data_IF_326489675652
#
_entry.id   IF_326489675652
#
_cell.length_a   1.000
_cell.length_b   1.000
_cell.length_c   1.000
_cell.angle_alpha   90.00
_cell.angle_beta   90.00
_cell.angle_gamma   90.00
#
_symmetry.space_group_name_H-M   'P 1'
#
loop_
_entity.id
_entity.type
_entity.pdbx_description
1 polymer ?
#
# COMPACT_ATOMS: atom_id res chain seq x y z
N UNK A 1 -1.69 20.25 -1.09
CA UNK A 1 -0.65 18.72 -2.10
C UNK A 1 -0.37 18.17 -1.23
N UNK A 2 -1.02 17.41 -0.35
CA UNK A 2 -0.89 16.55 0.46
C UNK A 2 -0.83 14.81 -0.02
N UNK A 3 0.65 14.88 -0.81
CA UNK A 3 1.17 13.37 -1.50
C UNK A 3 1.58 12.47 -0.60
N UNK A 4 1.25 11.49 -0.40
CA UNK A 4 1.14 9.90 0.32
C UNK A 4 2.72 9.88 -0.62
N UNK A 5 3.75 9.26 0.39
CA UNK A 5 5.03 8.89 -0.55
C UNK A 5 5.28 7.31 0.12
N UNK A 6 5.14 6.68 -1.31
CA UNK A 6 5.36 5.26 -1.13
C UNK A 6 6.54 4.41 -0.82
N UNK A 7 6.32 3.79 -0.09
CA UNK A 7 7.50 2.89 0.27
C UNK A 7 7.36 1.78 0.28
N UNK A 8 7.72 1.32 -0.72
CA UNK A 8 7.84 -0.75 -0.78
C UNK A 8 7.32 -0.62 -2.34
N UNK A 9 7.84 -2.22 -3.15
CA UNK A 9 7.18 -2.42 -4.17
C UNK A 9 5.85 -2.60 -4.16
N UNK A 10 5.01 -2.96 -5.17
CA UNK A 10 3.78 -3.57 -4.95
C UNK A 10 3.97 -4.79 -5.27
N UNK A 11 3.78 -5.91 -4.56
CA UNK A 11 4.01 -6.81 -4.83
C UNK A 11 2.81 -7.72 -5.41
N UNK A 12 2.20 -8.43 -6.25
CA UNK A 12 0.91 -8.51 -6.93
C UNK A 12 1.52 -10.49 -6.22
N UNK A 13 0.92 -10.60 -5.39
CA UNK A 13 0.90 -12.03 -4.54
C UNK A 13 -0.74 -12.36 -5.61
N UNK A 14 -0.41 -13.70 -6.62
CA UNK A 14 -1.43 -14.38 -7.02
C UNK A 14 -2.70 -13.92 -7.29
N UNK A 15 -2.97 -12.65 -8.10
CA UNK A 15 -4.08 -12.48 -8.72
C UNK A 15 -5.46 -12.31 -8.45
N UNK A 16 -4.84 -11.98 -7.06
CA UNK A 16 -6.53 -11.90 -6.08
C UNK A 16 -6.03 -10.91 -5.16
N UNK A 17 -5.30 -10.00 -4.99
CA UNK A 17 -5.10 -9.21 -4.07
C UNK A 17 -3.98 -8.08 -4.33
N UNK A 18 -3.90 -6.21 -4.43
CA UNK A 18 -2.53 -6.12 -4.54
C UNK A 18 -2.86 -5.92 -3.13
N UNK A 19 -1.37 -5.60 -2.58
CA UNK A 19 -0.89 -4.78 -0.90
C UNK A 19 0.09 -4.04 -1.28
N UNK A 20 -0.46 -2.79 -0.69
CA UNK A 20 0.45 -1.99 -0.64
C UNK A 20 0.78 -1.28 0.83
N UNK A 21 1.71 -0.53 1.29
CA UNK A 21 2.29 -0.31 2.72
C UNK A 21 2.72 1.37 2.46
N UNK A 22 1.63 2.35 3.27
CA UNK A 22 1.95 3.88 3.03
C UNK A 22 2.70 3.90 5.00
N UNK A 23 3.50 4.80 4.95
CA UNK A 23 3.73 5.58 6.11
C UNK A 23 3.04 7.43 6.24
N UNK A 24 2.07 6.91 7.28
CA UNK A 24 0.94 7.76 7.67
C UNK A 24 1.98 8.88 8.15
N UNK A 25 1.46 9.77 8.42
CA UNK A 25 1.56 10.79 9.48
C UNK A 25 2.66 10.74 10.71
N UNK A 26 3.38 11.15 11.43
CA UNK A 26 4.05 10.94 12.48
C UNK A 26 4.47 9.26 12.47
N UNK A 27 4.82 8.55 11.20
CA UNK A 27 5.55 7.14 11.06
C UNK A 27 4.63 6.00 11.36
N UNK A 28 3.32 6.35 11.28
CA UNK A 28 2.34 5.21 11.26
C UNK A 28 2.28 4.35 10.13
N UNK A 29 2.68 2.96 10.46
CA UNK A 29 2.25 1.95 9.02
C UNK A 29 1.17 1.49 8.33
N UNK A 30 0.08 1.77 7.46
CA UNK A 30 -0.76 1.43 6.94
C UNK A 30 -0.02 0.56 6.05
N UNK A 31 -1.20 -0.68 5.96
CA UNK A 31 -1.36 -1.77 5.32
C UNK A 31 -3.12 -1.59 4.38
N UNK A 32 -2.44 -1.53 3.24
CA UNK A 32 -3.86 -1.18 2.32
C UNK A 32 -3.98 -3.05 1.17
N UNK A 33 -5.20 -3.62 1.21
CA UNK A 33 -5.38 -4.54 0.73
C UNK A 33 -6.55 -4.34 -0.54
N UNK A 34 -6.17 -4.34 -1.42
CA UNK A 34 -7.44 -3.77 -2.62
C UNK A 34 -7.82 -5.57 -3.18
N UNK A 35 -8.75 -6.22 -3.64
CA UNK A 35 -9.07 -7.76 -4.43
C UNK A 35 -9.26 -6.90 -5.69
N UNK A 36 -8.33 -7.62 -6.60
CA UNK A 36 -8.74 -7.80 -7.82
C UNK A 36 -9.99 -8.62 -8.50
N UNK A 37 -10.86 -8.03 -9.15
CA UNK A 37 -12.09 -8.92 -9.58
C UNK A 37 -12.08 -8.28 -11.22
#
# INVERSE_FOLDING_TARGET
MRGAQLVGEVVQDKDAYRLCYLRGPEGLLIGLAQVLS
#
